data_IF_986381552711
#
_entry.id   IF_986381552711
#
_cell.length_a   1.000
_cell.length_b   1.000
_cell.length_c   1.000
_cell.angle_alpha   90.00
_cell.angle_beta   90.00
_cell.angle_gamma   90.00
#
_symmetry.space_group_name_H-M   'P 1'
#
loop_
_entity.id
_entity.type
_entity.pdbx_description
1 polymer ?
#
# COMPACT_ATOMS: atom_id res chain seq x y z
N UNK A 1 -0.53 -4.11 -26.46
CA UNK A 1 -0.15 -5.12 -26.24
C UNK A 1 0.92 -5.31 -25.05
N UNK A 2 1.11 -6.19 -24.55
CA UNK A 2 2.07 -6.38 -23.57
C UNK A 2 3.44 -6.82 -24.04
N UNK A 3 3.81 -6.49 -23.24
CA UNK A 3 5.25 -5.61 -23.46
C UNK A 3 6.27 -7.29 -22.77
N UNK A 4 7.87 -7.42 -22.97
CA UNK A 4 8.45 -8.06 -22.77
C UNK A 4 8.82 -8.37 -21.31
N UNK A 5 8.74 -9.13 -20.26
CA UNK A 5 8.71 -9.12 -18.79
C UNK A 5 8.88 -11.05 -18.04
N UNK A 6 9.39 -10.85 -17.23
CA UNK A 6 9.77 -11.74 -16.94
C UNK A 6 8.81 -11.31 -14.77
N UNK A 7 8.60 -12.86 -14.54
CA UNK A 7 7.76 -12.93 -13.12
C UNK A 7 8.45 -13.59 -12.33
N UNK A 8 8.83 -13.29 -11.09
CA UNK A 8 8.78 -13.97 -9.91
C UNK A 8 8.61 -13.10 -8.79
N UNK A 9 8.68 -13.27 -7.52
CA UNK A 9 8.03 -12.87 -6.31
C UNK A 9 8.95 -13.99 -5.04
N UNK A 10 9.76 -13.75 -4.72
CA UNK A 10 10.74 -14.46 -3.76
C UNK A 10 10.05 -15.05 -2.54
N UNK A 11 8.71 -14.30 -2.05
CA UNK A 11 8.14 -14.49 -0.87
C UNK A 11 7.06 -15.27 -0.95
N UNK A 12 7.66 -16.23 0.35
CA UNK A 12 6.49 -17.19 0.78
C UNK A 12 5.20 -16.96 1.50
N UNK A 13 4.46 -17.37 1.16
CA UNK A 13 2.75 -16.48 2.01
C UNK A 13 2.27 -18.02 2.32
N UNK A 14 1.72 -17.65 3.37
CA UNK A 14 1.14 -18.42 4.49
C UNK A 14 -0.28 -17.70 4.66
N UNK A 15 -1.34 -18.21 4.45
CA UNK A 15 -2.80 -17.92 4.36
C UNK A 15 -3.91 -18.86 4.93
N UNK A 16 -4.59 -18.20 5.87
CA UNK A 16 -5.33 -18.73 6.82
C UNK A 16 -5.42 -18.69 8.12
N UNK A 17 -6.88 -19.23 9.13
CA UNK A 17 -6.50 -19.16 10.37
C UNK A 17 -5.01 -19.77 11.23
N UNK A 18 -4.43 -21.51 10.51
CA UNK A 18 -3.13 -21.42 10.90
C UNK A 18 -1.92 -20.88 10.63
N UNK A 19 -2.35 -20.46 9.77
CA UNK A 19 -0.77 -19.38 8.76
C UNK A 19 0.56 -19.24 9.90
N UNK A 20 0.02 -18.84 11.18
CA UNK A 20 0.83 -18.16 12.37
C UNK A 20 1.64 -19.15 12.64
N UNK A 21 1.29 -20.63 12.64
CA UNK A 21 2.47 -21.62 13.13
C UNK A 21 3.02 -21.84 12.31
N UNK A 22 3.47 -21.27 10.73
CA UNK A 22 4.17 -21.48 9.52
C UNK A 22 5.69 -20.74 10.37
N UNK A 23 5.48 -19.77 11.53
CA UNK A 23 6.95 -19.74 11.86
C UNK A 23 7.57 -20.56 12.50
N UNK A 24 7.20 -21.49 12.81
CA UNK A 24 7.73 -22.73 13.15
C UNK A 24 8.97 -23.75 12.44
N UNK A 25 8.36 -23.11 11.14
CA UNK A 25 9.10 -23.61 9.70
C UNK A 25 10.18 -22.31 9.27
N UNK A 26 9.61 -21.21 9.67
CA UNK A 26 10.36 -20.15 8.79
C UNK A 26 11.66 -19.39 9.84
N UNK A 27 11.04 -19.48 10.48
CA UNK A 27 12.19 -18.40 12.42
C UNK A 27 13.69 -19.55 12.23
N UNK A 28 13.43 -21.25 11.86
CA UNK A 28 14.67 -21.46 12.14
C UNK A 28 15.51 -21.37 11.00
N UNK A 29 15.28 -20.93 10.25
CA UNK A 29 16.06 -20.54 8.75
C UNK A 29 17.09 -19.57 8.37
N UNK A 30 16.44 -18.70 9.82
CA UNK A 30 16.98 -17.50 10.25
C UNK A 30 17.87 -17.22 11.65
N UNK A 31 18.46 -16.26 11.33
CA UNK A 31 19.70 -15.49 12.73
C UNK A 31 18.82 -15.90 13.86
N UNK A 32 19.71 -15.70 14.89
CA UNK A 32 19.33 -15.52 16.82
C UNK A 32 18.30 -14.41 16.84
N UNK A 33 18.99 -13.11 16.46
CA UNK A 33 18.64 -12.42 17.49
C UNK A 33 17.05 -11.62 16.51
N UNK A 34 16.28 -11.20 16.37
CA UNK A 34 15.43 -10.70 15.84
C UNK A 34 14.63 -9.43 16.46
N UNK A 35 14.54 -7.98 15.95
CA UNK A 35 14.01 -7.32 15.90
C UNK A 35 12.32 -7.59 15.59
N UNK A 36 11.81 -7.60 16.73
CA UNK A 36 10.26 -7.30 16.51
C UNK A 36 9.56 -6.02 16.25
N UNK A 37 9.13 -6.02 15.19
CA UNK A 37 8.93 -4.58 14.94
C UNK A 37 7.16 -4.57 14.68
N UNK A 38 6.57 -3.81 15.81
CA UNK A 38 5.18 -3.40 15.74
C UNK A 38 4.84 -1.57 15.98
N UNK A 39 3.60 -2.13 15.94
CA UNK A 39 2.77 -0.41 16.13
C UNK A 39 2.27 0.28 17.04
N UNK A 40 1.05 0.97 17.47
CA UNK A 40 0.97 1.59 18.74
C UNK A 40 0.61 0.44 19.97
N UNK A 41 0.81 -1.16 19.97
CA UNK A 41 -0.10 -2.53 20.88
C UNK A 41 -1.19 -2.50 20.44
N UNK A 42 -1.54 -2.23 19.15
CA UNK A 42 -3.22 -3.40 19.34
C UNK A 42 -3.08 -4.90 19.12
N UNK A 43 -1.62 -5.09 18.86
CA UNK A 43 -1.57 -7.05 18.82
C UNK A 43 -1.26 -7.31 20.45
N UNK A 44 -1.21 -6.08 21.20
CA UNK A 44 -0.93 -6.27 22.84
C UNK A 44 -2.08 -6.67 23.70
N UNK A 45 -2.85 -5.84 22.71
CA UNK A 45 -4.58 -6.29 23.06
C UNK A 45 -5.40 -7.07 22.69
N UNK A 46 -5.10 -7.44 21.34
CA UNK A 46 -5.69 -8.88 21.14
C UNK A 46 -5.01 -9.89 20.77
N UNK A 47 -4.02 -10.50 21.26
CA UNK A 47 -3.38 -11.56 21.70
C UNK A 47 -1.92 -11.60 20.79
N UNK A 48 -2.18 -11.29 19.61
CA UNK A 48 -1.46 -11.96 18.66
C UNK A 48 0.33 -11.07 18.92
N UNK A 49 0.36 -10.40 19.86
CA UNK A 49 1.91 -10.32 20.42
C UNK A 49 1.98 -11.27 21.20
N UNK A 50 1.34 -12.08 22.34
CA UNK A 50 1.74 -13.36 23.21
C UNK A 50 1.94 -14.59 22.11
N UNK A 51 1.39 -14.13 21.09
CA UNK A 51 1.42 -15.78 20.18
C UNK A 51 2.37 -15.75 19.57
N UNK A 52 2.84 -14.71 19.57
CA UNK A 52 4.38 -14.11 18.08
C UNK A 52 5.27 -14.71 19.43
N UNK A 53 5.11 -14.38 20.69
CA UNK A 53 6.58 -13.95 21.44
C UNK A 53 6.49 -15.46 21.74
N UNK A 54 5.71 -16.09 22.34
CA UNK A 54 5.44 -17.64 22.26
C UNK A 54 5.93 -18.70 21.56
N UNK A 55 6.09 -18.17 20.08
CA UNK A 55 6.57 -18.95 18.99
C UNK A 55 8.25 -18.71 18.75
N UNK A 56 8.68 -17.46 18.96
CA UNK A 56 9.70 -16.62 19.05
C UNK A 56 10.98 -17.25 20.27
N UNK A 57 10.03 -17.45 21.56
CA UNK A 57 10.52 -18.22 22.37
C UNK A 57 11.19 -19.72 22.22
N UNK A 58 10.00 -20.56 21.58
CA UNK A 58 9.42 -21.57 21.54
C UNK A 58 10.93 -22.15 20.49
N UNK A 59 11.37 -21.21 19.58
CA UNK A 59 12.60 -21.47 17.87
C UNK A 59 13.32 -20.68 19.02
N UNK A 60 14.11 -20.68 20.22
CA UNK A 60 15.64 -19.93 20.79
C UNK A 60 15.55 -19.07 20.42
N UNK A 61 14.71 -17.57 20.13
CA UNK A 61 14.93 -16.47 19.15
C UNK A 61 15.27 -15.25 20.77
N UNK A 62 15.98 -14.61 20.61
CA UNK A 62 16.70 -13.47 20.89
C UNK A 62 16.01 -12.04 20.59
N UNK A 63 14.58 -12.14 21.45
CA UNK A 63 13.93 -10.84 20.77
C UNK A 63 14.57 -9.43 21.30
N UNK A 64 14.14 -8.52 20.72
CA UNK A 64 14.72 -6.96 20.76
C UNK A 64 13.62 -6.49 20.41
N UNK A 65 12.92 -6.01 21.02
CA UNK A 65 11.30 -5.38 20.42
C UNK A 65 11.55 -3.97 19.89
N UNK A 66 11.08 -3.03 19.21
CA UNK A 66 10.85 -2.49 18.29
C UNK A 66 9.63 -1.84 18.25
N UNK A 67 8.49 -1.03 19.14
CA UNK A 67 7.53 -0.95 19.18
C UNK A 67 7.19 0.63 18.86
N UNK A 68 6.11 1.09 18.63
CA UNK A 68 5.58 2.06 18.50
C UNK A 68 5.87 2.62 17.20
N UNK A 69 5.97 1.62 16.09
CA UNK A 69 5.82 2.25 14.83
C UNK A 69 4.52 2.80 14.27
N UNK A 70 4.98 4.48 13.68
CA UNK A 70 3.20 5.24 13.60
C UNK A 70 2.95 4.71 12.35
N UNK A 71 1.56 4.87 12.29
CA UNK A 71 1.24 5.49 10.27
C UNK A 71 2.24 6.26 9.77
N UNK A 72 2.66 6.33 8.46
CA UNK A 72 3.24 7.15 8.03
C UNK A 72 4.81 7.11 9.05
N UNK A 73 5.73 6.29 8.92
CA UNK A 73 6.56 5.41 9.57
C UNK A 73 7.96 7.09 9.29
N UNK A 74 8.46 7.56 10.05
CA UNK A 74 9.95 8.51 10.25
C UNK A 74 10.48 8.15 9.99
N UNK A 75 11.55 9.19 9.46
CA UNK A 75 12.55 8.95 9.27
C UNK A 75 13.60 8.88 10.53
N UNK A 76 12.86 9.71 11.65
CA UNK A 76 13.54 9.91 12.93
C UNK A 76 13.04 8.23 13.87
N UNK A 77 12.30 7.71 13.28
CA UNK A 77 12.27 6.40 13.27
C UNK A 77 12.80 5.50 13.13
N UNK A 78 13.03 5.39 12.12
CA UNK A 78 14.28 4.38 10.93
C UNK A 78 15.41 4.73 11.51
N UNK A 79 15.97 6.25 11.82
CA UNK A 79 17.31 6.09 12.90
C UNK A 79 17.13 5.36 14.21
N UNK A 80 16.53 5.68 15.07
CA UNK A 80 16.00 5.11 16.12
C UNK A 80 16.39 3.38 15.78
N UNK A 81 15.48 2.64 14.99
CA UNK A 81 15.50 1.29 14.75
C UNK A 81 16.99 0.86 14.19
N UNK A 82 17.51 1.55 13.61
CA UNK A 82 18.91 1.35 12.71
C UNK A 82 19.81 1.28 13.88
N UNK A 83 19.75 1.91 14.84
CA UNK A 83 20.19 1.78 16.34
C UNK A 83 20.12 1.04 16.97
N UNK A 84 19.19 0.35 17.22
CA UNK A 84 18.79 -0.46 17.83
C UNK A 84 18.90 -1.77 17.28
N UNK A 85 19.08 -2.06 15.98
CA UNK A 85 19.56 -3.21 15.25
C UNK A 85 20.87 -3.64 15.40
N UNK A 86 21.46 -2.23 15.35
CA UNK A 86 22.85 -2.08 15.54
C UNK A 86 23.67 -2.48 16.58
N UNK A 87 23.54 -1.77 17.69
CA UNK A 87 23.45 -2.41 19.41
C UNK A 87 23.91 -3.78 19.37
N UNK A 88 22.48 -4.53 19.16
CA UNK A 88 22.04 -5.64 19.44
C UNK A 88 22.38 -6.44 18.47
N UNK A 89 23.18 -6.53 17.17
CA UNK A 89 23.53 -7.23 16.57
C UNK A 89 22.50 -8.27 15.49
N UNK A 90 21.03 -7.21 15.29
CA UNK A 90 19.99 -8.13 15.02
C UNK A 90 20.44 -8.92 13.52
N UNK A 91 19.43 -9.83 13.26
CA UNK A 91 20.04 -10.57 11.99
C UNK A 91 18.67 -10.97 11.39
N UNK A 92 17.66 -10.65 12.19
CA UNK A 92 16.23 -10.90 11.76
C UNK A 92 15.45 -9.90 11.70
N UNK A 93 14.49 -9.69 10.87
CA UNK A 93 13.34 -8.70 11.36
C UNK A 93 12.38 -9.02 11.05
N UNK A 94 11.39 -8.70 12.06
CA UNK A 94 10.25 -9.34 12.21
C UNK A 94 8.95 -8.34 12.40
N UNK A 95 8.03 -8.07 11.14
CA UNK A 95 7.15 -7.13 11.12
C UNK A 95 5.50 -7.46 11.76
N UNK A 96 4.97 -7.26 12.64
CA UNK A 96 3.69 -7.56 12.90
C UNK A 96 2.66 -6.12 13.28
N UNK A 97 2.05 -6.39 12.46
CA UNK A 97 1.12 -5.03 11.83
C UNK A 97 0.84 -4.80 10.27
N UNK A 98 0.70 -3.82 9.92
CA UNK A 98 0.33 -2.86 8.57
C UNK A 98 1.39 -3.00 8.11
N UNK A 99 0.92 -2.11 6.97
CA UNK A 99 2.00 -1.98 5.90
C UNK A 99 2.85 -0.98 6.27
N UNK A 100 2.84 -0.12 7.63
CA UNK A 100 3.60 1.05 8.15
C UNK A 100 4.21 0.42 8.66
N UNK A 101 4.31 -1.27 9.12
CA UNK A 101 5.00 -1.89 10.41
C UNK A 101 6.11 -2.33 9.04
N UNK A 102 5.58 -2.83 7.38
CA UNK A 102 6.18 -4.04 6.77
C UNK A 102 7.10 -2.86 5.79
N UNK A 103 6.96 -1.66 5.52
CA UNK A 103 7.63 -0.76 4.60
C UNK A 103 8.54 0.10 5.81
N UNK A 104 8.36 0.60 7.24
CA UNK A 104 9.34 0.05 8.04
C UNK A 104 10.62 -0.52 8.35
N UNK A 105 10.16 -1.94 8.53
CA UNK A 105 11.15 -3.65 8.66
C UNK A 105 11.83 -3.20 6.94
N UNK A 106 11.32 -2.92 5.78
CA UNK A 106 11.94 -2.98 4.28
C UNK A 106 13.42 -1.76 4.73
N UNK A 107 12.78 -0.64 5.27
CA UNK A 107 13.64 0.32 5.24
C UNK A 107 14.44 0.35 6.48
N UNK A 108 14.25 -0.41 7.68
CA UNK A 108 15.63 -0.68 8.24
C UNK A 108 16.36 -1.92 7.70
N UNK A 109 15.70 -2.97 6.96
CA UNK A 109 16.51 -4.05 6.62
C UNK A 109 17.84 -3.40 5.57
N UNK A 110 17.68 -2.82 4.65
CA UNK A 110 18.67 -2.02 3.95
C UNK A 110 19.25 -0.90 4.64
N UNK A 111 19.04 0.02 5.84
CA UNK A 111 19.69 1.06 6.53
C UNK A 111 20.46 0.28 7.37
N UNK A 112 20.34 -1.13 8.28
CA UNK A 112 21.53 -1.05 9.09
C UNK A 112 23.12 -1.42 8.49
N UNK A 113 23.41 -2.19 7.76
CA UNK A 113 24.36 -2.12 7.20
C UNK A 113 25.17 -0.73 6.49
N UNK A 114 24.28 0.16 6.22
CA UNK A 114 24.93 1.32 5.22
C UNK A 114 25.40 2.61 6.01
N UNK A 115 26.40 2.82 5.55
CA UNK A 115 27.35 4.00 6.38
C UNK A 115 26.63 5.20 6.17
N UNK A 116 25.94 5.74 5.05
CA UNK A 116 25.25 6.92 4.92
C UNK A 116 23.45 6.88 5.78
N UNK A 117 23.28 8.61 5.68
CA UNK A 117 22.29 8.26 6.29
C UNK A 117 20.81 7.95 4.91
N UNK A 118 20.67 6.64 5.63
CA UNK A 118 19.40 6.59 4.93
C UNK A 118 18.47 7.09 4.12
N UNK A 119 17.73 8.23 4.31
CA UNK A 119 17.02 9.06 4.00
C UNK A 119 17.83 9.91 2.66
N UNK A 120 18.62 10.18 2.89
CA UNK A 120 19.21 10.87 1.99
C UNK A 120 19.70 9.99 0.59
N UNK A 121 20.34 8.84 0.81
CA UNK A 121 20.76 7.88 -0.25
C UNK A 121 19.43 7.34 -1.00
N UNK A 122 18.29 6.57 -0.30
CA UNK A 122 17.68 5.53 -0.79
C UNK A 122 16.29 6.75 -0.82
N UNK A 123 15.72 7.86 -0.07
CA UNK A 123 14.64 8.73 -0.58
C UNK A 123 14.65 9.78 -1.25
N UNK A 124 16.03 10.46 -1.14
CA UNK A 124 16.41 11.68 -1.63
C UNK A 124 17.25 11.42 -3.34
N UNK A 125 18.56 10.82 -3.35
CA UNK A 125 19.05 10.07 -4.68
C UNK A 125 18.66 8.86 -5.11
N UNK A 126 17.49 8.03 -4.18
CA UNK A 126 17.42 7.12 -4.68
C UNK A 126 18.22 5.79 -5.38
N UNK A 127 19.13 5.99 -4.61
CA UNK A 127 20.07 4.72 -4.45
C UNK A 127 19.93 3.57 -4.60
N UNK A 128 20.21 2.33 -5.05
CA UNK A 128 19.89 0.78 -4.74
C UNK A 128 20.73 0.17 -3.39
N UNK A 129 20.26 -0.20 -3.14
CA UNK A 129 21.50 -0.78 -1.72
C UNK A 129 22.52 -1.27 -1.66
N UNK A 130 23.92 -1.30 -1.67
CA UNK A 130 25.12 -1.41 -1.79
C UNK A 130 25.54 -2.77 -0.64
N UNK A 131 24.92 -2.50 0.54
CA UNK A 131 25.68 -3.20 1.69
C UNK A 131 24.60 -5.00 2.36
N UNK A 132 25.00 -5.37 2.98
CA UNK A 132 24.15 -6.32 3.22
C UNK A 132 22.51 -5.83 3.69
N UNK A 133 21.43 -6.80 3.50
CA UNK A 133 20.27 -6.81 3.63
C UNK A 133 19.91 -7.66 4.56
N UNK A 134 19.70 -7.38 6.32
CA UNK A 134 19.12 -8.23 6.73
C UNK A 134 17.69 -8.51 6.31
N UNK A 135 17.51 -10.33 6.46
CA UNK A 135 16.32 -10.82 5.60
C UNK A 135 15.01 -10.25 6.56
N UNK A 136 13.70 -10.05 6.01
CA UNK A 136 12.68 -9.51 6.74
C UNK A 136 11.36 -10.61 6.57
N UNK A 137 10.78 -10.29 7.96
CA UNK A 137 9.43 -11.83 7.47
C UNK A 137 8.31 -10.37 8.21
N UNK A 138 6.83 -10.77 7.33
CA UNK A 138 5.61 -10.28 7.87
C UNK A 138 4.81 -11.31 8.09
N UNK A 139 4.09 -10.69 9.63
CA UNK A 139 2.36 -10.86 10.57
C UNK A 139 1.65 -10.04 9.92
N UNK A 140 1.19 -9.90 8.88
CA UNK A 140 -0.14 -9.11 9.30
C UNK A 140 -1.17 -8.96 9.65
N UNK A 141 -1.54 -7.75 9.92
CA UNK A 141 -2.54 -7.43 11.12
C UNK A 141 -3.68 -6.36 10.44
N UNK A 142 -3.45 -5.87 9.36
CA UNK A 142 -4.08 -4.90 8.20
C UNK A 142 -3.64 -5.34 7.20
N UNK A 143 -4.73 -4.75 6.31
CA UNK A 143 -4.69 -4.79 4.50
C UNK A 143 -4.83 -4.02 3.93
N UNK A 144 -4.11 -3.61 3.01
CA UNK A 144 -4.45 -2.33 1.60
C UNK A 144 -2.93 -2.19 0.71
N UNK A 145 -1.41 -2.30 1.91
CA UNK A 145 -0.51 -1.84 0.99
C UNK A 145 0.03 -3.11 0.27
N UNK A 146 -0.61 -4.39 0.36
CA UNK A 146 0.27 -5.17 -0.72
C UNK A 146 1.97 -5.25 -0.06
N UNK A 147 2.41 -4.59 0.87
CA UNK A 147 3.95 -4.43 1.84
C UNK A 147 4.50 -5.64 2.08
N UNK A 148 3.40 -6.59 2.55
CA UNK A 148 4.21 -7.95 2.56
C UNK A 148 4.79 -8.85 1.65
N UNK A 149 4.34 -8.56 0.71
CA UNK A 149 4.56 -9.01 -1.11
C UNK A 149 4.87 -8.62 -2.07
N UNK A 150 6.23 -7.16 -1.78
CA UNK A 150 6.75 -6.11 -2.78
C UNK A 150 7.99 -5.86 -2.00
N UNK A 151 8.62 -4.96 -2.67
CA UNK A 151 9.77 -4.45 -2.43
C UNK A 151 9.95 -2.41 -2.00
N UNK A 152 8.48 -2.20 -1.80
CA UNK A 152 8.60 -1.06 -1.85
C UNK A 152 8.05 -0.45 -0.26
N UNK A 153 8.53 0.33 0.02
CA UNK A 153 9.05 1.14 1.26
C UNK A 153 9.07 2.36 1.57
N UNK A 154 8.10 3.17 2.09
CA UNK A 154 7.24 4.58 2.14
C UNK A 154 7.95 5.01 3.49
N UNK A 155 8.32 6.37 3.37
CA UNK A 155 9.45 7.00 4.82
C UNK A 155 8.64 8.92 4.87
N UNK A 156 8.26 9.00 5.61
CA UNK A 156 8.06 10.20 5.68
C UNK A 156 9.31 11.41 6.69
N UNK A 157 9.47 12.59 5.96
CA UNK A 157 9.75 13.45 6.83
C UNK A 157 9.51 14.95 7.17
N UNK A 158 8.78 14.57 8.27
CA UNK A 158 8.04 15.55 8.76
C UNK A 158 8.75 17.26 8.76
N UNK A 159 10.08 17.12 8.80
CA UNK A 159 10.60 18.78 8.80
C UNK A 159 10.94 19.10 7.52
N UNK A 160 10.87 18.12 6.17
CA UNK A 160 11.05 18.57 4.81
C UNK A 160 9.61 18.68 4.43
N UNK A 161 8.43 18.16 4.80
CA UNK A 161 6.76 17.63 4.40
C UNK A 161 7.36 16.86 3.38
N UNK A 162 8.04 15.85 2.90
CA UNK A 162 8.31 15.00 2.26
C UNK A 162 7.77 13.74 2.31
N UNK A 163 7.02 12.90 1.67
CA UNK A 163 6.56 11.58 2.16
C UNK A 163 6.94 10.49 0.88
N UNK A 164 7.74 9.86 0.71
CA UNK A 164 8.38 9.26 -0.41
C UNK A 164 8.68 7.46 -0.07
N UNK A 165 7.86 7.03 -1.30
CA UNK A 165 8.54 5.62 -1.35
C UNK A 165 9.37 5.14 -2.44
N UNK A 166 10.25 4.14 -2.32
CA UNK A 166 11.30 3.67 -2.95
C UNK A 166 10.85 2.56 -3.11
N UNK A 167 10.78 1.47 -4.44
CA UNK A 167 10.34 0.71 -4.48
C UNK A 167 12.22 0.02 -4.97
N UNK A 168 12.71 -0.79 -3.81
CA UNK A 168 13.82 -1.59 -3.85
C UNK A 168 13.87 -3.09 -4.43
N UNK A 169 14.15 -3.56 -4.90
CA UNK A 169 14.60 -4.83 -5.91
C UNK A 169 14.12 -6.09 -4.94
N UNK A 170 14.13 -7.14 -5.57
CA UNK A 170 13.74 -8.62 -5.23
C UNK A 170 14.30 -9.06 -3.81
N UNK A 171 15.64 -8.46 -3.55
CA UNK A 171 16.42 -9.30 -1.91
C UNK A 171 15.81 -8.18 -0.77
N UNK A 172 14.79 -7.44 -1.09
CA UNK A 172 13.99 -6.03 -0.07
C UNK A 172 12.92 -7.06 0.80
N UNK A 173 12.40 -7.77 -0.68
CA UNK A 173 10.96 -8.25 -0.13
C UNK A 173 11.03 -9.32 0.68
N UNK A 174 10.13 -9.21 1.71
CA UNK A 174 10.11 -10.02 2.73
C UNK A 174 10.16 -11.87 2.21
N UNK A 175 11.02 -12.54 2.94
CA UNK A 175 11.47 -13.76 2.80
C UNK A 175 9.92 -15.05 3.07
N UNK A 176 8.99 -14.34 4.13
CA UNK A 176 7.60 -14.82 4.56
C UNK A 176 6.86 -13.93 4.47
N UNK A 177 5.36 -14.24 4.13
CA UNK A 177 4.08 -13.33 4.60
C UNK A 177 3.25 -14.35 5.14
N UNK A 178 3.10 -13.72 6.89
CA UNK A 178 1.41 -14.97 7.34
C UNK A 178 0.34 -13.69 7.36
N UNK A 179 -0.64 -14.31 6.55
CA UNK A 179 -1.92 -13.66 6.45
C UNK A 179 -2.63 -14.43 7.21
N UNK A 180 -3.51 -14.31 8.21
CA UNK A 180 -4.73 -14.58 8.87
C UNK A 180 -5.79 -13.59 8.84
N UNK A 181 -6.79 -13.82 8.07
CA UNK A 181 -8.22 -12.96 8.13
C UNK A 181 -8.62 -12.39 9.39
N UNK A 182 -8.49 -13.73 10.27
CA UNK A 182 -8.89 -12.86 11.85
C UNK A 182 -8.01 -11.86 12.80
N UNK A 183 -6.93 -11.94 11.94
CA UNK A 183 -6.26 -10.52 12.34
C UNK A 183 -6.57 -9.33 12.47
N UNK A 184 -7.43 -9.40 11.13
CA UNK A 184 -8.12 -7.94 10.63
C UNK A 184 -9.34 -7.42 11.64
N UNK A 185 -9.62 -8.76 12.27
CA UNK A 185 -11.19 -8.31 12.82
C UNK A 185 -11.28 -7.36 13.76
N UNK A 186 -10.82 -6.92 14.33
CA UNK A 186 -10.27 -5.82 15.44
C UNK A 186 -10.18 -4.59 14.87
N UNK A 187 -9.86 -4.36 13.81
CA UNK A 187 -10.10 -2.91 12.81
C UNK A 187 -10.87 -1.92 12.94
N UNK A 188 -10.33 -0.80 13.37
CA UNK A 188 -11.58 0.16 13.43
C UNK A 188 -12.24 0.64 12.01
N UNK A 189 -13.31 0.65 11.99
CA UNK A 189 -13.91 0.81 10.20
C UNK A 189 -13.05 1.68 9.88
N UNK A 190 -12.70 3.08 10.30
CA UNK A 190 -11.91 3.93 9.34
C UNK A 190 -10.79 3.64 8.65
N UNK A 191 -10.17 2.38 9.14
CA UNK A 191 -8.69 1.79 8.97
C UNK A 191 -8.79 0.42 7.76
N UNK A 192 -10.08 -0.17 8.19
CA UNK A 192 -10.60 -1.12 7.89
C UNK A 192 -10.93 -0.41 5.88
N UNK A 193 -11.70 0.45 5.55
CA UNK A 193 -12.13 1.56 4.66
C UNK A 193 -10.72 1.80 3.80
N UNK A 194 -9.74 2.82 4.48
CA UNK A 194 -8.94 3.39 4.10
C UNK A 194 -7.91 2.02 3.12
N UNK A 195 -8.21 1.13 3.96
CA UNK A 195 -7.30 -0.07 3.47
C UNK A 195 -7.77 -0.76 1.41
N UNK A 196 -9.28 -1.13 1.91
CA UNK A 196 -9.85 -1.33 1.18
C UNK A 196 -10.11 -0.37 -0.17
N UNK A 197 -9.90 0.62 0.50
CA UNK A 197 -9.66 2.03 -0.87
C UNK A 197 -7.90 1.43 -1.61
N UNK A 198 -7.15 1.48 -0.46
CA UNK A 198 -6.00 1.54 -1.09
C UNK A 198 -5.60 0.30 -1.92
N UNK A 199 -6.37 -0.58 -1.72
CA UNK A 199 -6.29 -2.00 -2.54
C UNK A 199 -6.92 -1.62 -4.47
N UNK A 200 -7.95 -1.23 -3.77
CA UNK A 200 -8.62 -0.72 -5.13
C UNK A 200 -8.02 0.02 -6.20
N UNK A 201 -7.32 1.04 -5.16
CA UNK A 201 -6.78 2.31 -5.99
C UNK A 201 -5.36 2.13 -6.63
N UNK A 202 -4.42 0.73 -5.87
CA UNK A 202 -3.63 0.06 -6.56
C UNK A 202 -4.24 -0.50 -8.25
N UNK A 203 -5.43 -1.49 -7.78
CA UNK A 203 -5.08 -2.11 -8.78
C UNK A 203 -5.76 -0.67 -10.33
N UNK A 204 -6.35 0.23 -9.79
CA UNK A 204 -7.01 1.50 -11.16
C UNK A 204 -5.85 2.03 -11.60
N UNK A 205 -4.74 2.04 -11.03
CA UNK A 205 -3.37 2.93 -11.50
C UNK A 205 -2.67 1.71 -12.23
N UNK A 206 -2.95 0.85 -11.81
CA UNK A 206 -2.30 -0.42 -13.26
C UNK A 206 -2.97 -0.16 -14.26
N UNK A 207 -4.20 -0.17 -13.94
CA UNK A 207 -5.23 -0.86 -15.06
C UNK A 207 -5.66 0.84 -15.73
N UNK A 208 -5.44 2.09 -15.49
CA UNK A 208 -6.03 3.34 -15.99
C UNK A 208 -4.14 3.69 -16.87
N UNK A 209 -3.77 2.70 -17.87
CA UNK A 209 -2.69 3.17 -18.50
C UNK A 209 -2.58 2.11 -19.37
N UNK A 210 -2.44 2.83 -20.84
CA UNK A 210 -1.88 2.13 -21.78
C UNK A 210 -3.58 1.66 -22.54
N UNK A 211 -3.68 1.46 -23.73
CA UNK A 211 -4.77 1.35 -24.55
C UNK A 211 -4.79 -0.50 -24.72
N UNK A 212 -4.69 -1.11 -23.26
CA UNK A 212 -4.60 -2.62 -23.62
C UNK A 212 -5.93 -2.86 -23.16
N UNK A 213 -5.86 -4.29 -24.06
CA UNK A 213 -6.96 -5.51 -23.59
C UNK A 213 -5.86 -6.86 -23.47
N UNK A 214 -5.87 -7.08 -22.20
CA UNK A 214 -4.91 -8.11 -22.57
C UNK A 214 -4.88 -9.10 -20.60
N UNK A 215 -4.32 -10.04 -20.35
CA UNK A 215 -4.70 -10.60 -19.43
C UNK A 215 -4.26 -10.07 -17.77
N UNK A 216 -3.37 -9.04 -17.89
CA UNK A 216 -3.33 -8.51 -16.89
C UNK A 216 -4.50 -7.19 -16.71
N UNK A 217 -5.50 -7.09 -17.18
CA UNK A 217 -6.63 -6.28 -17.13
C UNK A 217 -7.68 -7.41 -16.58
N UNK A 218 -8.03 -8.39 -17.30
CA UNK A 218 -9.02 -8.85 -17.09
C UNK A 218 -8.86 -9.39 -15.01
N UNK A 219 -7.55 -9.33 -14.94
CA UNK A 219 -7.34 -10.20 -13.95
C UNK A 219 -7.52 -8.63 -12.63
N UNK A 220 -7.22 -7.87 -12.93
CA UNK A 220 -7.48 -6.11 -12.55
C UNK A 220 -9.08 -5.93 -12.40
N UNK A 221 -9.54 -6.15 -13.19
CA UNK A 221 -11.40 -6.71 -13.52
C UNK A 221 -11.76 -7.43 -12.45
N UNK A 222 -11.33 -8.36 -12.35
CA UNK A 222 -12.10 -9.61 -11.62
C UNK A 222 -11.31 -9.50 -10.12
N UNK A 223 -10.19 -8.50 -9.69
CA UNK A 223 -9.94 -8.42 -8.40
C UNK A 223 -10.63 -6.99 -7.61
N UNK A 224 -10.92 -6.06 -8.61
CA UNK A 224 -12.05 -5.22 -8.02
C UNK A 224 -13.35 -5.24 -8.08
N UNK A 225 -13.66 -6.09 -9.01
CA UNK A 225 -15.15 -7.00 -8.46
C UNK A 225 -15.48 -7.23 -7.08
N UNK A 226 -14.29 -8.30 -6.57
CA UNK A 226 -14.01 -8.97 -5.55
C UNK A 226 -14.09 -7.74 -4.20
N UNK A 227 -13.15 -6.85 -4.43
CA UNK A 227 -13.34 -6.03 -3.45
C UNK A 227 -14.27 -5.18 -3.73
N UNK A 228 -15.08 -4.86 -4.17
CA UNK A 228 -16.63 -3.85 -4.32
C UNK A 228 -17.26 -5.21 -3.51
N UNK A 229 -17.45 -6.04 -3.67
CA UNK A 229 -18.20 -7.33 -3.42
C UNK A 229 -18.27 -6.95 -1.91
N UNK A 230 -16.92 -7.71 -1.57
CA UNK A 230 -16.31 -8.30 0.10
C UNK A 230 -16.44 -7.09 0.74
N UNK A 231 -16.46 -5.84 0.50
CA UNK A 231 -16.36 -4.59 0.93
C UNK A 231 -17.68 -4.08 1.11
N UNK A 232 -19.01 -4.63 0.52
CA UNK A 232 -19.99 -4.25 1.11
C UNK A 232 -20.47 -5.39 2.15
N UNK A 233 -20.11 -6.20 2.48
CA UNK A 233 -20.21 -7.78 3.40
C UNK A 233 -19.54 -6.96 4.79
N UNK A 234 -17.95 -6.43 4.36
CA UNK A 234 -17.51 -6.20 5.77
C UNK A 234 -17.95 -5.31 6.14
N UNK A 235 -18.26 -4.02 5.43
CA UNK A 235 -18.54 -2.85 6.23
C UNK A 235 -20.23 -3.31 7.55
N UNK A 236 -20.91 -4.44 6.60
CA UNK A 236 -21.93 -4.56 7.54
C UNK A 236 -21.54 -5.60 8.63
N UNK A 237 -20.68 -6.52 8.54
CA UNK A 237 -20.42 -7.73 9.27
C UNK A 237 -18.81 -7.70 9.67
N UNK A 238 -17.85 -6.66 9.61
CA UNK A 238 -16.32 -6.31 10.48
C UNK A 238 -16.16 -8.06 10.50
N UNK A 239 -16.53 -9.05 11.15
CA UNK A 239 -16.13 -10.46 11.35
C UNK A 239 -16.30 -11.26 10.55
N UNK A 240 -17.28 -10.73 9.28
CA UNK A 240 -17.04 -11.85 8.21
C UNK A 240 -15.90 -12.22 7.38
N UNK A 241 -15.75 -13.45 7.40
CA UNK A 241 -14.02 -14.83 7.36
C UNK A 241 -14.28 -14.60 5.75
N UNK A 242 -14.81 -14.89 5.25
CA UNK A 242 -15.27 -14.67 3.98
C UNK A 242 -14.78 -13.05 3.19
N UNK A 243 -15.29 -12.57 3.64
CA UNK A 243 -15.30 -11.40 3.10
C UNK A 243 -13.88 -10.88 2.99
N UNK A 244 -13.37 -10.89 4.86
CA UNK A 244 -12.47 -10.37 5.30
C UNK A 244 -10.84 -10.91 4.42
N UNK A 245 -11.30 -12.19 4.23
CA UNK A 245 -10.47 -13.43 3.32
C UNK A 245 -9.96 -12.91 1.75
N UNK A 246 -11.12 -12.95 1.45
CA UNK A 246 -11.04 -12.10 -0.23
C UNK A 246 -10.18 -10.78 -0.22
N UNK A 247 -10.71 -10.21 0.56
CA UNK A 247 -10.14 -8.43 0.69
C UNK A 247 -8.64 -8.56 1.22
N UNK A 248 -8.26 -9.39 1.83
CA UNK A 248 -6.69 -9.78 2.19
C UNK A 248 -6.02 -10.64 1.03
N UNK A 249 -7.01 -11.53 0.30
CA UNK A 249 -6.05 -12.20 -0.52
C UNK A 249 -5.97 -11.02 -1.95
N UNK A 250 -7.51 -10.55 -2.34
CA UNK A 250 -6.85 -9.44 -3.32
C UNK A 250 -5.75 -8.12 -3.04
N UNK A 251 -5.69 -7.20 -1.90
CA UNK A 251 -5.10 -7.07 -1.38
C UNK A 251 -2.92 -7.34 -1.73
N UNK A 252 -2.82 -8.66 -1.38
CA UNK A 252 -1.85 -9.23 -1.88
C UNK A 252 -1.70 -8.89 -3.18
N UNK A 253 -2.43 -9.30 -4.12
CA UNK A 253 -2.39 -9.42 -5.80
C UNK A 253 -2.31 -8.18 -6.24
N UNK A 254 -3.08 -6.57 -5.63
CA UNK A 254 -2.97 -5.86 -6.05
C UNK A 254 -1.86 -4.97 -6.33
N UNK A 255 -0.57 -5.52 -5.33
CA UNK A 255 0.58 -4.92 -5.88
C UNK A 255 2.01 -5.94 -5.26
N UNK A 256 1.59 -7.23 -5.84
CA UNK A 256 2.98 -8.13 -6.00
C UNK A 256 3.43 -8.12 -7.59
N UNK A 257 2.80 -7.22 -7.79
CA UNK A 257 4.11 -6.60 -9.36
C UNK A 257 2.81 -7.61 -10.68
N UNK A 258 1.87 -8.37 -10.22
CA UNK A 258 1.79 -9.56 -11.27
C UNK A 258 1.00 -8.56 -11.88
N UNK A 259 -0.16 -7.92 -11.87
CA UNK A 259 -1.12 -7.00 -12.73
C UNK A 259 -0.46 -5.60 -13.21
N UNK A 260 0.96 -5.36 -13.10
CA UNK A 260 1.19 -4.56 -13.49
C UNK A 260 2.59 -4.93 -14.86
N UNK A 261 2.96 -5.99 -14.97
CA UNK A 261 3.23 -6.83 -15.87
C UNK A 261 3.15 -7.01 -17.25
N UNK A 262 4.18 -6.43 -17.93
CA UNK A 262 3.81 -6.03 -19.83
C UNK A 262 3.28 -4.83 -20.04
N UNK A 263 3.38 -3.95 -18.72
CA UNK A 263 2.69 -2.68 -18.93
C UNK A 263 3.30 -1.56 -18.33
N UNK A 264 2.87 -0.13 -19.12
CA UNK A 264 3.31 0.96 -18.05
C UNK A 264 1.75 0.99 -16.98
N UNK A 265 2.34 1.58 -16.26
CA UNK A 265 1.08 1.77 -14.89
C UNK A 265 1.26 3.51 -14.11
N UNK A 266 0.41 3.59 -14.06
CA UNK A 266 0.25 5.63 -13.91
C UNK A 266 0.88 6.08 -12.40
N UNK A 267 0.66 5.83 -11.12
CA UNK A 267 0.45 5.87 -10.08
C UNK A 267 0.70 7.75 -9.76
N UNK A 268 -0.35 8.23 -10.05
CA UNK A 268 -0.28 9.59 -10.02
C UNK A 268 -1.05 9.88 -8.77
N UNK A 269 -1.68 9.17 -7.94
CA UNK A 269 -2.66 9.40 -7.58
C UNK A 269 -2.04 9.14 -5.76
N UNK A 270 -1.18 7.97 -5.84
CA UNK A 270 -0.18 7.60 -5.17
C UNK A 270 0.36 8.96 -4.95
N UNK A 271 0.96 9.68 -5.66
CA UNK A 271 2.14 10.98 -5.72
C UNK A 271 1.25 11.78 -5.23
N UNK A 272 0.23 12.52 -5.53
CA UNK A 272 -0.61 13.54 -4.78
C UNK A 272 -1.00 12.65 -3.22
N UNK A 273 -1.21 11.59 -3.02
CA UNK A 273 -1.91 11.14 -1.97
C UNK A 273 -1.00 11.27 -1.14
N UNK A 274 0.57 10.94 -1.24
CA UNK A 274 1.43 11.09 -0.59
C UNK A 274 1.93 12.58 -0.41
N UNK A 275 2.07 13.32 -1.18
CA UNK A 275 2.07 14.56 -0.79
C UNK A 275 1.15 14.99 0.02
N UNK A 276 -0.29 15.15 -0.10
CA UNK A 276 -1.01 15.65 1.11
C UNK A 276 -0.62 14.90 2.03
N UNK A 277 -0.80 13.81 2.01
CA UNK A 277 -0.26 13.17 3.72
C UNK A 277 1.01 13.48 4.27
N UNK A 278 1.87 14.74 3.19
CA UNK A 278 3.40 14.71 4.20
C UNK A 278 2.84 16.11 4.98
N UNK A 279 1.80 16.54 4.22
CA UNK A 279 0.90 18.09 5.25
C UNK A 279 0.17 17.84 6.12
N UNK A 280 -0.55 16.70 5.86
CA UNK A 280 -2.40 16.49 6.76
C UNK A 280 -1.71 15.55 7.90
N UNK A 281 -0.61 14.73 7.66
CA UNK A 281 0.00 13.28 8.41
C UNK A 281 -1.68 12.39 8.36
N UNK A 282 -2.27 12.55 7.62
CA UNK A 282 -3.81 11.63 7.72
C UNK A 282 -3.77 10.42 6.68
N UNK A 283 -4.90 9.25 7.15
CA UNK A 283 -4.53 8.38 7.36
C UNK A 283 -4.57 7.95 4.71
N UNK A 284 -3.19 7.10 4.98
CA UNK A 284 -2.81 7.09 3.50
C UNK A 284 -4.24 6.37 2.44
N UNK A 285 -4.98 5.74 2.58
CA UNK A 285 -6.15 5.39 1.76
C UNK A 285 -7.06 6.43 1.91
N UNK A 286 -7.48 7.25 2.84
CA UNK A 286 -8.11 8.72 3.02
C UNK A 286 -7.66 9.70 2.16
N UNK A 287 -6.01 9.92 2.51
CA UNK A 287 -5.58 10.92 0.93
C UNK A 287 -5.84 10.51 -0.37
N UNK A 288 -5.78 9.54 -0.92
CA UNK A 288 -5.92 8.66 -1.35
C UNK A 288 -7.49 9.02 -2.69
N UNK A 289 -9.03 8.36 -1.74
CA UNK A 289 -9.44 8.89 -1.78
C UNK A 289 -10.28 10.34 -1.85
N UNK A 290 -9.81 11.13 -1.43
CA UNK A 290 -10.01 12.70 -2.04
C UNK A 290 -9.41 12.99 -3.18
N UNK A 291 -8.30 12.68 -3.23
CA UNK A 291 -7.81 13.27 -4.48
C UNK A 291 -8.34 12.33 -6.27
N UNK A 292 -8.51 11.08 -5.96
CA UNK A 292 -8.59 10.35 -7.26
C UNK A 292 -9.70 10.26 -7.91
N UNK A 293 -10.85 11.01 -7.49
CA UNK A 293 -12.06 11.07 -8.59
C UNK A 293 -11.67 12.20 -9.24
N UNK A 294 -11.64 13.12 -8.32
CA UNK A 294 -10.91 14.67 -9.82
C UNK A 294 -10.01 14.03 -10.58
N UNK A 295 -8.68 13.39 -10.16
CA UNK A 295 -7.64 13.13 -11.12
C UNK A 295 -8.29 11.85 -12.23
N UNK A 296 -9.15 10.91 -11.95
CA UNK A 296 -9.45 10.21 -12.72
C UNK A 296 -10.20 10.83 -13.73
N UNK A 297 -11.02 12.00 -13.35
CA UNK A 297 -12.16 12.89 -13.78
C UNK A 297 -11.33 13.79 -15.14
N UNK A 298 -9.88 13.93 -14.58
CA UNK A 298 -8.65 15.00 -15.27
C UNK A 298 -8.53 13.68 -16.71
N UNK A 299 -8.02 12.52 -16.32
CA UNK A 299 -7.40 12.47 -17.52
C UNK A 299 -8.11 11.29 -18.00
N UNK A 300 -9.41 10.80 -18.05
CA UNK A 300 -10.94 9.96 -18.08
C UNK A 300 -10.52 10.40 -19.74
N UNK A 301 -10.51 12.16 -20.64
CA UNK A 301 -10.58 12.32 -22.13
C UNK A 301 -9.31 11.68 -22.62
N UNK A 302 -8.37 11.20 -21.90
CA UNK A 302 -7.11 11.04 -22.43
C UNK A 302 -6.91 9.30 -23.00
N UNK A 303 -7.94 8.72 -21.77
CA UNK A 303 -7.49 7.09 -21.74
C UNK A 303 -8.76 6.73 -21.75
N UNK A 304 -10.06 7.61 -22.36
CA UNK A 304 -11.89 7.36 -22.97
C UNK A 304 -12.27 5.87 -22.90
N UNK A 305 -11.21 5.13 -23.80
CA UNK A 305 -11.57 3.73 -24.42
C UNK A 305 -11.24 2.72 -23.18
N UNK A 306 -10.22 2.75 -22.34
CA UNK A 306 -10.12 1.74 -20.53
C UNK A 306 -11.54 2.48 -19.73
N UNK A 307 -11.62 3.69 -19.75
CA UNK A 307 -12.92 3.99 -18.77
C UNK A 307 -13.89 3.13 -19.28
N UNK A 308 -14.26 3.78 -20.45
CA UNK A 308 -15.87 2.72 -21.05
C UNK A 308 -15.63 1.62 -20.44
N UNK A 309 -14.53 0.95 -20.56
CA UNK A 309 -13.95 -1.05 -20.50
C UNK A 309 -14.45 -0.74 -18.25
N UNK A 310 -14.07 0.26 -18.13
CA UNK A 310 -13.60 -0.37 -17.01
C UNK A 310 -15.41 0.28 -16.43
N UNK A 311 -16.01 1.05 -16.66
CA UNK A 311 -17.79 1.43 -16.47
C UNK A 311 -18.59 0.27 -16.73
N UNK A 312 -18.08 -0.39 -18.28
CA UNK A 312 -18.72 -2.14 -18.22
C UNK A 312 -18.76 -2.75 -17.58
N UNK A 313 -17.09 -3.45 -17.30
CA UNK A 313 -16.81 -4.58 -16.88
C UNK A 313 -16.95 -4.59 -15.33
N UNK A 314 -16.45 -3.77 -14.87
CA UNK A 314 -16.18 -3.44 -13.67
C UNK A 314 -17.43 -3.34 -13.05
N UNK A 315 -17.97 -1.88 -13.34
CA UNK A 315 -19.86 -1.73 -12.71
C UNK A 315 -21.39 -2.11 -13.12
N UNK A 316 -20.71 -3.27 -14.34
CA UNK A 316 -21.95 -3.11 -15.01
C UNK A 316 -22.53 -2.20 -16.30
N UNK A 317 -22.26 -0.96 -16.14
CA UNK A 317 -22.63 -0.12 -16.85
C UNK A 317 -23.45 -0.65 -18.36
N UNK A 318 -24.20 -0.08 -18.49
CA UNK A 318 -25.01 -0.38 -19.78
C UNK A 318 -24.50 0.66 -21.01
N UNK A 319 -24.02 0.13 -22.19
CA UNK A 319 -23.30 1.11 -23.02
C UNK A 319 -24.23 1.17 -23.99
N UNK A 320 -25.59 0.78 -24.30
CA UNK A 320 -26.36 0.87 -25.43
C UNK A 320 -27.11 2.19 -25.45
N UNK A 321 -26.84 2.62 -26.75
CA UNK A 321 -27.58 3.84 -26.59
C UNK A 321 -26.85 5.27 -25.92
N UNK A 322 -25.30 5.50 -25.36
CA UNK A 322 -24.61 6.08 -24.94
C UNK A 322 -23.57 6.45 -25.91
N UNK A 323 -22.83 7.81 -25.58
CA UNK A 323 -21.96 8.00 -25.95
C UNK A 323 -20.77 7.28 -25.15
N UNK A 324 -19.65 6.94 -25.95
CA UNK A 324 -18.18 6.82 -24.87
C UNK A 324 -18.08 7.30 -23.57
N UNK A 325 -18.34 9.00 -23.89
CA UNK A 325 -18.33 10.14 -22.76
C UNK A 325 -19.50 9.86 -21.63
N UNK A 326 -20.35 9.20 -22.00
CA UNK A 326 -21.51 9.55 -21.04
C UNK A 326 -21.18 7.93 -20.27
N UNK A 327 -20.86 7.07 -21.16
CA UNK A 327 -20.60 5.31 -20.36
C UNK A 327 -19.22 5.76 -19.40
N UNK A 328 -18.32 6.17 -19.75
CA UNK A 328 -17.00 6.19 -19.00
C UNK A 328 -17.47 7.16 -17.92
N UNK A 329 -18.23 8.34 -17.27
CA UNK A 329 -18.67 9.57 -16.91
C UNK A 329 -19.71 8.68 -15.66
N UNK A 330 -20.77 7.49 -16.19
CA UNK A 330 -21.29 6.76 -15.49
C UNK A 330 -20.37 6.02 -14.70
N UNK A 331 -19.20 4.95 -15.15
CA UNK A 331 -18.30 4.44 -14.05
C UNK A 331 -17.58 5.04 -13.24
N UNK A 332 -17.42 5.80 -13.38
CA UNK A 332 -16.93 7.02 -12.19
C UNK A 332 -18.02 7.63 -11.11
N UNK A 333 -19.24 7.75 -11.71
CA UNK A 333 -20.27 7.83 -10.76
C UNK A 333 -20.44 6.54 -9.90
N UNK A 334 -20.48 5.21 -10.35
CA UNK A 334 -20.35 4.17 -9.90
C UNK A 334 -19.45 4.16 -8.57
N UNK A 335 -18.51 4.24 -8.94
CA UNK A 335 -17.23 4.44 -7.78
C UNK A 335 -17.24 5.33 -6.71
N UNK A 336 -18.00 6.85 -7.10
CA UNK A 336 -18.05 7.70 -5.86
C UNK A 336 -19.74 7.09 -5.67
N UNK A 337 -20.46 6.43 -5.73
CA UNK A 337 -21.43 6.03 -4.96
C UNK A 337 -21.25 4.63 -3.90
N UNK A 338 -19.94 4.33 -4.41
CA UNK A 338 -19.76 3.25 -3.65
C UNK A 338 -18.48 3.76 -2.69
N UNK A 339 -17.45 4.50 -3.25
CA UNK A 339 -16.96 5.34 -2.00
C UNK A 339 -17.25 5.52 -1.06
N UNK A 340 -18.43 6.24 -1.10
CA UNK A 340 -19.55 6.99 0.15
C UNK A 340 -20.31 6.11 0.43
N UNK A 341 -20.83 4.80 -0.07
CA UNK A 341 -21.12 3.73 1.02
C UNK A 341 -20.38 3.59 1.59
N UNK A 342 -18.89 2.91 1.59
CA UNK A 342 -17.83 2.61 3.19
C UNK A 342 -17.39 3.89 3.65
N UNK A 343 -17.88 5.04 3.15
CA UNK A 343 -18.10 6.82 4.14
C UNK A 343 -16.74 6.63 3.94
N UNK A 344 -15.84 7.06 2.72
CA UNK A 344 -14.28 7.03 2.69
C UNK A 344 -14.48 8.79 2.68
N UNK A 345 -13.20 9.12 3.15
CA UNK A 345 -12.62 10.83 2.89
C UNK A 345 -13.12 11.22 1.39
N UNK A 346 -13.93 12.14 0.87
CA UNK A 346 -14.50 12.76 -0.64
C UNK A 346 -13.57 13.82 -0.76
N UNK A 347 -13.30 14.61 -0.13
CA UNK A 347 -12.32 16.11 -0.34
C UNK A 347 -11.03 16.20 0.88
N UNK A 348 -10.11 17.01 0.53
CA UNK A 348 -9.04 17.51 1.07
C UNK A 348 -9.41 18.22 2.61
N UNK A 349 -10.77 19.44 2.55
CA UNK A 349 -10.85 20.12 3.37
C UNK A 349 -10.98 18.86 4.89
N UNK A 350 -12.03 17.68 4.70
CA UNK A 350 -12.12 16.58 5.86
C UNK A 350 -10.56 16.30 6.18
N UNK A 351 -9.65 16.46 5.83
CA UNK A 351 -8.49 15.48 5.96
C UNK A 351 -7.58 16.77 6.50
N UNK A 352 -7.69 18.14 6.56
CA UNK A 352 -7.43 19.39 7.20
C UNK A 352 -6.49 20.22 6.19
N UNK A 353 -6.36 19.83 4.78
CA UNK A 353 -5.82 20.62 4.59
C UNK A 353 -6.37 22.08 3.59
N UNK A 354 -5.70 22.94 3.56
CA UNK A 354 -6.26 23.74 3.36
C UNK A 354 -5.69 24.76 1.79
N UNK A 355 -6.43 25.47 1.72
CA UNK A 355 -6.00 26.51 0.12
C UNK A 355 -4.58 26.82 0.12
N UNK A 356 -4.34 27.62 1.32
CA UNK A 356 -2.96 27.94 1.18
C UNK A 356 -1.74 26.74 1.24
N UNK A 357 -1.66 25.82 1.54
CA UNK A 357 -1.36 23.98 1.40
C UNK A 357 -1.04 24.08 0.00
N UNK A 358 -2.14 24.20 -0.98
CA UNK A 358 -1.67 23.46 -1.84
C UNK A 358 -0.67 23.34 -3.16
N UNK A 359 -0.38 24.47 -3.02
CA UNK A 359 0.78 24.88 -4.10
C UNK A 359 2.02 24.22 -3.20
N UNK A 360 2.35 24.42 -1.79
CA UNK A 360 3.12 23.06 -1.10
C UNK A 360 3.28 21.86 -1.29
N UNK A 361 1.89 21.64 -1.51
CA UNK A 361 1.45 19.88 -2.06
C UNK A 361 1.95 19.70 -3.14
N UNK A 362 1.35 20.94 -4.09
CA UNK A 362 1.65 20.23 -5.39
C UNK A 362 3.33 20.38 -5.47
N UNK A 363 4.12 21.10 -5.55
CA UNK A 363 5.83 21.42 -4.99
C UNK A 363 6.24 19.86 -4.78
N UNK A 364 5.73 19.42 -3.81
CA UNK A 364 6.09 18.17 -2.93
C UNK A 364 5.53 16.33 -3.73
N UNK A 365 4.53 17.29 -4.91
CA UNK A 365 4.24 15.83 -5.96
C UNK A 365 5.11 15.35 -6.70
N UNK A 366 5.60 13.98 -6.85
CA UNK A 366 5.99 13.74 -7.47
C UNK A 366 5.61 13.13 -9.19
N UNK A 367 5.68 13.94 -10.23
CA UNK A 367 5.36 13.35 -11.76
C UNK A 367 5.68 12.10 -11.97
N UNK A 368 4.58 11.74 -12.42
CA UNK A 368 4.76 9.90 -13.08
C UNK A 368 4.35 10.22 -14.68
N UNK A 369 5.27 9.60 -15.10
CA UNK A 369 5.55 9.52 -16.58
C UNK A 369 4.82 8.63 -17.53
N UNK A 370 4.24 7.42 -16.33
CA UNK A 370 3.71 6.06 -16.99
C UNK A 370 1.91 6.35 -17.50
N UNK A 371 1.32 7.32 -16.99
CA UNK A 371 -0.31 7.20 -17.13
C UNK A 371 -0.27 7.76 -18.55
N UNK A 372 -1.86 7.86 -18.66
CA UNK A 372 -2.17 8.75 -20.01
C UNK A 372 -1.89 10.18 -20.42
N UNK A 373 -1.56 10.77 -19.31
CA UNK A 373 -0.89 12.30 -19.66
C UNK A 373 0.22 12.60 -18.27
N UNK A 374 1.26 12.87 -18.96
CA UNK A 374 2.39 13.30 -18.36
C UNK A 374 1.87 14.94 -17.62
N UNK A 375 1.53 14.80 -16.17
CA UNK A 375 0.84 16.26 -15.68
C UNK A 375 2.32 17.46 -15.52
N UNK A 376 1.71 18.52 -15.68
CA UNK A 376 2.32 19.58 -15.41
C UNK A 376 1.79 20.30 -13.87
N UNK A 377 2.85 21.30 -13.02
CA UNK A 377 2.51 22.03 -12.01
C UNK A 377 0.83 22.77 -11.78
N UNK A 378 0.54 23.15 -12.72
CA UNK A 378 -0.30 23.99 -13.02
C UNK A 378 -1.92 22.85 -12.91
N UNK A 379 -1.95 21.42 -13.55
CA UNK A 379 -2.07 21.05 -14.00
C UNK A 379 -2.46 19.91 -12.55
N UNK A 380 -1.67 19.78 -12.06
CA UNK A 380 -1.69 19.31 -10.47
C UNK A 380 -2.28 20.28 -9.26
N UNK A 381 -2.15 21.51 -9.47
CA UNK A 381 -2.47 22.60 -8.91
C UNK A 381 -4.53 22.41 -9.35
N UNK A 382 -4.29 22.14 -10.52
CA UNK A 382 -6.26 22.65 -10.27
C UNK A 382 -6.72 20.67 -10.03
N UNK A 383 -5.83 20.23 -10.13
CA UNK A 383 -6.91 18.56 -9.62
C UNK A 383 -6.79 18.63 -8.10
N UNK A 384 -6.09 19.40 -7.33
CA UNK A 384 -5.84 19.36 -5.99
C UNK A 384 -6.94 20.90 -5.77
N UNK A 385 -7.15 21.78 -6.32
CA UNK A 385 -8.24 22.82 -6.18
C UNK A 385 -9.75 21.90 -5.92
N UNK A 386 -9.80 20.99 -7.39
CA UNK A 386 -11.01 20.44 -7.62
C UNK A 386 -11.35 19.53 -6.98
N UNK A 387 -9.95 18.74 -5.54
CA UNK A 387 -9.95 18.14 -4.74
C UNK A 387 -10.30 18.76 -2.94
N UNK A 388 -10.56 19.78 -2.87
CA UNK A 388 -10.94 20.85 -1.69
C UNK A 388 -12.67 20.35 -1.53
#
# INVERSE_FOLDING_TARGET
MLGNFSYSNPTKLYFGEESLCSLNEELPKYGKTVQLIYGGGSIKKNGIYNQVMRLLKDNGKVVVEDGGVMPNPTVEKLREGVQIARENHVDFLLAVGGGSCCDYAKALSVSVHCDEDPWEKYYIRFEEPDCEIIPVGCVLTMVGTGSEMNGGAVITNHDQKLKIGHVFGDAVMPKFAILNPKFTFTLPKKQMVAGIYDIFNHICEQYFSGEDDNTSDYISEALMKSVIHSSRIAIQNPEDYEARSNIMWAATWALNTLVSRGKSTDWMVHMLGQAVGAYTDATHGMTLSAVSLPYYRYIMPYGLSKFCRFAVNVWEVNPAGKADEQVAREGLSCMEVWMKELGLTMNLHELGATEEMLHGIANGTIIMEGGYKVLNHDEVLEILKNSL
#
